data_IF_010111653694
#
_entry.id   IF_010111653694
#
_cell.length_a   1.000
_cell.length_b   1.000
_cell.length_c   1.000
_cell.angle_alpha   90.00
_cell.angle_beta   90.00
_cell.angle_gamma   90.00
#
_symmetry.space_group_name_H-M   'P 1'
#
loop_
_entity.id
_entity.type
_entity.pdbx_description
1 polymer ?
#
# COMPACT_ATOMS: atom_id res chain seq x y z
N UNK A 1 -4.01 -14.77 12.60
CA UNK A 1 -3.64 -14.15 11.33
C UNK A 1 -2.35 -13.97 11.63
N UNK A 2 -1.54 -14.75 10.28
CA UNK A 2 0.02 -14.96 10.45
C UNK A 2 0.73 -14.25 9.42
N UNK A 3 0.50 -13.58 8.36
CA UNK A 3 1.13 -12.34 7.70
C UNK A 3 0.49 -11.29 7.81
N UNK A 4 0.97 -10.42 7.73
CA UNK A 4 0.59 -9.02 7.31
C UNK A 4 1.54 -8.36 6.35
N UNK A 5 1.03 -7.84 4.90
CA UNK A 5 1.85 -7.32 3.87
C UNK A 5 1.95 -5.56 3.76
N UNK A 6 2.81 -4.73 3.94
CA UNK A 6 3.12 -3.20 4.27
C UNK A 6 3.20 -3.23 2.77
N UNK A 7 2.39 -2.14 2.11
CA UNK A 7 2.75 -1.59 1.01
C UNK A 7 2.46 -0.19 0.58
N UNK A 8 3.60 0.43 0.27
CA UNK A 8 3.73 1.58 -0.05
C UNK A 8 2.29 2.34 -1.21
N UNK A 9 1.59 3.10 -0.71
CA UNK A 9 0.45 3.63 -1.15
C UNK A 9 0.35 4.27 -2.26
N UNK A 10 1.86 4.99 -2.65
CA UNK A 10 1.85 5.66 -3.68
C UNK A 10 2.58 4.94 -5.12
N UNK A 11 2.45 3.60 -4.54
CA UNK A 11 2.64 2.40 -5.81
C UNK A 11 1.43 1.34 -6.45
N UNK A 12 1.06 1.96 -7.51
CA UNK A 12 -0.35 1.15 -8.14
C UNK A 12 0.43 -0.46 -8.53
N UNK A 13 1.21 -0.35 -8.92
CA UNK A 13 2.35 -1.33 -9.35
C UNK A 13 2.46 -2.15 -8.12
N UNK A 14 2.77 -1.99 -7.04
CA UNK A 14 2.73 -2.62 -5.29
C UNK A 14 1.93 -3.18 -4.94
N UNK A 15 0.78 -2.44 -5.01
CA UNK A 15 -1.01 -2.34 -4.88
C UNK A 15 -1.98 -3.30 -5.31
N UNK A 16 -1.11 -3.48 -6.96
CA UNK A 16 -1.72 -4.59 -8.06
C UNK A 16 -1.37 -5.69 -7.47
N UNK A 17 -0.01 -6.33 -7.30
CA UNK A 17 0.70 -7.34 -7.16
C UNK A 17 0.05 -7.58 -5.82
N UNK A 18 0.28 -6.82 -4.68
CA UNK A 18 -0.02 -7.30 -3.17
C UNK A 18 -1.52 -7.78 -2.92
N UNK A 19 -2.78 -7.70 -3.80
CA UNK A 19 -3.75 -8.11 -3.90
C UNK A 19 -3.90 -10.09 -4.23
N UNK A 20 -2.84 -10.10 -4.90
CA UNK A 20 -1.97 -12.24 -5.40
C UNK A 20 -1.07 -12.41 -4.42
N UNK A 21 -0.88 -11.74 -3.26
CA UNK A 21 0.46 -12.12 -2.85
C UNK A 21 0.45 -12.74 -1.14
N UNK A 22 -0.87 -13.72 -1.39
CA UNK A 22 -1.02 -14.57 -0.01
C UNK A 22 -1.24 -14.10 0.96
N UNK A 23 -0.82 -13.42 1.37
CA UNK A 23 -1.09 -12.59 3.23
C UNK A 23 -2.39 -12.38 3.09
N UNK A 24 -2.35 -12.49 5.10
CA UNK A 24 -3.70 -12.81 5.68
C UNK A 24 -4.53 -11.21 5.59
N UNK A 25 -3.45 -10.34 5.61
CA UNK A 25 -3.83 -9.03 5.72
C UNK A 25 -2.81 -7.90 5.19
N UNK A 26 -3.36 -7.15 4.18
CA UNK A 26 -2.56 -6.30 3.32
C UNK A 26 -2.88 -4.74 4.17
N UNK A 27 -1.51 -3.81 4.42
CA UNK A 27 -1.61 -2.68 4.94
C UNK A 27 -1.29 -1.78 3.98
N UNK A 28 -2.26 -0.96 3.79
CA UNK A 28 -1.65 0.45 2.70
C UNK A 28 -0.74 1.58 3.78
N UNK A 29 0.41 1.70 3.59
CA UNK A 29 1.28 2.55 4.21
C UNK A 29 0.96 3.91 3.40
N UNK A 30 0.81 5.12 4.52
CA UNK A 30 0.95 6.44 4.09
C UNK A 30 1.71 7.31 4.69
N UNK A 31 2.71 6.79 5.49
CA UNK A 31 3.90 7.23 6.33
C UNK A 31 4.97 7.02 5.70
N UNK A 32 6.20 6.11 6.43
CA UNK A 32 7.13 5.83 5.94
C UNK A 32 8.06 5.89 5.16
N UNK A 33 6.93 4.76 4.39
CA UNK A 33 7.23 4.67 2.93
C UNK A 33 6.96 5.01 1.76
N UNK A 34 6.49 6.32 2.22
CA UNK A 34 5.38 7.15 1.10
C UNK A 34 6.63 8.51 1.30
N UNK A 35 6.94 8.61 0.01
CA UNK A 35 7.71 10.38 0.26
C UNK A 35 7.01 11.05 0.14
N UNK A 36 7.02 12.65 0.93
CA UNK A 36 6.19 13.56 1.54
C UNK A 36 5.53 14.11 0.66
N UNK A 37 5.98 14.74 -0.46
CA UNK A 37 5.46 15.14 -2.14
C UNK A 37 4.14 13.99 -2.59
N UNK A 38 4.47 12.83 -2.41
CA UNK A 38 3.78 11.55 -2.98
C UNK A 38 2.16 11.27 -1.74
N UNK A 39 2.39 11.83 -0.63
CA UNK A 39 1.12 11.96 0.46
C UNK A 39 -0.10 12.28 -0.08
N UNK A 40 -0.31 13.00 -0.86
CA UNK A 40 -1.59 13.17 -1.46
C UNK A 40 -1.63 11.69 -2.71
N UNK A 41 -0.78 11.96 -3.03
CA UNK A 41 -1.49 10.76 -4.09
C UNK A 41 -1.41 9.23 -3.91
N UNK A 42 -0.92 8.95 -2.33
CA UNK A 42 -0.70 7.96 -2.10
C UNK A 42 -2.44 7.47 -1.09
N UNK A 43 -3.17 8.33 -1.00
CA UNK A 43 -4.32 9.05 -0.09
C UNK A 43 -5.74 8.58 -1.17
N UNK A 44 -5.10 8.88 -2.09
CA UNK A 44 -5.93 9.15 -3.52
C UNK A 44 -6.15 7.25 -3.72
N UNK A 45 -4.83 6.76 -4.07
CA UNK A 45 -4.97 5.08 -4.51
C UNK A 45 -5.43 4.41 -3.35
N UNK A 46 -5.37 4.73 -2.33
CA UNK A 46 -5.82 3.53 -1.23
C UNK A 46 -7.26 3.79 -0.86
N UNK A 47 -7.74 5.08 -1.97
CA UNK A 47 -10.08 4.74 -1.73
C UNK A 47 -10.35 3.88 -2.57
N UNK A 48 -9.20 3.35 -3.61
CA UNK A 48 -9.88 2.67 -4.90
C UNK A 48 -9.91 1.36 -4.54
#
# INVERSE_FOLDING_TARGET
MRSFLFVPGDSERKLEKARGAGADAIIVDLEDSVAAENRPRARELARE
#
